data_IF_777208879699
#
_entry.id   IF_777208879699
#
_cell.length_a   1.000
_cell.length_b   1.000
_cell.length_c   1.000
_cell.angle_alpha   90.00
_cell.angle_beta   90.00
_cell.angle_gamma   90.00
#
_symmetry.space_group_name_H-M   'P 1'
#
loop_
_entity.id
_entity.type
_entity.pdbx_description
1 polymer ?
#
# COMPACT_ATOMS: atom_id res chain seq x y z
N UNK A 1 -5.37 -13.28 -24.78
CA UNK A 1 -4.26 -12.69 -24.67
C UNK A 1 -4.59 -12.05 -23.09
N UNK A 2 -3.99 -12.07 -21.70
CA UNK A 2 -4.60 -11.81 -20.56
C UNK A 2 -3.68 -10.24 -20.65
N UNK A 3 -4.47 -9.02 -19.76
CA UNK A 3 -3.70 -7.53 -20.29
C UNK A 3 -3.14 -7.85 -18.37
N UNK A 4 -2.24 -6.91 -18.39
CA UNK A 4 -1.82 -6.41 -17.43
C UNK A 4 -2.09 -5.75 -16.43
N UNK A 5 -2.50 -5.86 -14.94
CA UNK A 5 -3.39 -5.14 -14.11
C UNK A 5 -2.37 -4.62 -13.23
N UNK A 6 -2.17 -3.21 -12.85
CA UNK A 6 -0.66 -2.29 -12.29
C UNK A 6 -2.26 -2.20 -10.96
N UNK A 7 -1.75 -2.62 -9.16
CA UNK A 7 -1.86 -2.93 -8.40
C UNK A 7 -1.07 -2.00 -7.88
N UNK A 8 -1.70 -1.17 -6.43
CA UNK A 8 -0.58 -0.13 -5.48
C UNK A 8 -1.41 -1.21 -4.51
N UNK A 9 -0.45 -1.08 -3.40
CA UNK A 9 -0.59 -1.73 -2.13
C UNK A 9 -0.28 0.02 -1.48
N UNK A 10 -0.82 0.02 -0.42
CA UNK A 10 -0.60 1.35 0.57
C UNK A 10 0.03 1.25 2.34
N UNK A 11 0.68 1.06 2.79
CA UNK A 11 0.40 1.41 4.19
C UNK A 11 0.62 2.58 4.75
N UNK A 12 -0.76 3.15 5.52
CA UNK A 12 -0.63 4.79 5.77
C UNK A 12 0.02 4.88 7.32
N UNK A 13 0.59 6.06 7.26
CA UNK A 13 1.07 6.09 8.09
C UNK A 13 1.32 8.19 8.24
N UNK A 14 1.52 8.78 9.21
CA UNK A 14 1.04 9.60 9.86
C UNK A 14 2.59 10.40 8.89
N UNK A 15 3.72 10.05 9.52
CA UNK A 15 5.25 10.21 9.58
C UNK A 15 5.69 9.96 8.06
N UNK A 16 4.97 8.68 7.77
CA UNK A 16 5.46 7.92 6.63
C UNK A 16 4.23 7.17 5.76
N UNK A 17 3.86 7.30 4.48
CA UNK A 17 3.21 6.08 3.85
C UNK A 17 3.97 5.45 3.24
N UNK A 18 4.12 3.95 3.18
CA UNK A 18 4.72 3.01 2.31
C UNK A 18 3.81 2.54 1.16
N UNK A 19 4.21 3.09 -0.17
CA UNK A 19 3.12 2.30 -1.00
C UNK A 19 4.69 1.51 -2.46
N UNK A 20 3.83 0.41 -3.18
CA UNK A 20 4.44 -0.21 -3.69
C UNK A 20 3.32 -0.09 -4.85
N UNK A 21 4.13 -0.91 -6.44
CA UNK A 21 3.00 -0.90 -7.51
C UNK A 21 3.72 -2.12 -8.31
N UNK A 22 2.55 -3.35 -8.29
CA UNK A 22 3.21 -4.65 -9.11
C UNK A 22 2.39 -4.81 -10.15
N UNK A 23 2.62 -5.08 -11.29
CA UNK A 23 1.97 -6.29 -12.08
C UNK A 23 1.40 -7.43 -12.30
N UNK A 24 0.51 -7.55 -12.63
CA UNK A 24 -0.40 -9.05 -12.12
C UNK A 24 -0.84 -9.41 -13.77
N UNK A 25 -0.29 -10.71 -14.26
CA UNK A 25 -0.75 -11.10 -15.49
C UNK A 25 -0.90 -12.45 -15.64
N UNK A 26 -2.18 -12.90 -15.43
CA UNK A 26 -2.25 -14.43 -15.38
C UNK A 26 -2.34 -14.68 -13.35
N UNK A 27 -1.12 -15.58 -14.03
CA UNK A 27 -0.45 -16.23 -12.63
C UNK A 27 0.30 -15.83 -12.26
N UNK A 28 1.41 -14.46 -13.03
CA UNK A 28 1.84 -14.24 -13.14
C UNK A 28 2.59 -12.89 -12.13
N UNK A 29 3.41 -12.51 -11.76
CA UNK A 29 3.72 -11.22 -11.06
C UNK A 29 4.60 -10.60 -11.19
N UNK A 30 4.52 -9.50 -11.38
CA UNK A 30 6.26 -8.53 -11.29
C UNK A 30 6.14 -7.30 -10.16
N UNK A 31 7.11 -7.02 -9.70
CA UNK A 31 7.44 -5.59 -9.52
C UNK A 31 7.62 -4.58 -10.10
N UNK A 32 7.04 -3.30 -9.91
CA UNK A 32 7.04 -2.06 -10.92
C UNK A 32 8.07 -1.33 -9.50
N UNK A 33 7.41 -0.61 -8.98
CA UNK A 33 8.49 0.21 -7.67
C UNK A 33 7.79 0.05 -6.55
N UNK A 34 8.35 1.38 -6.03
CA UNK A 34 7.73 1.37 -4.48
C UNK A 34 8.82 2.45 -3.71
N UNK A 35 8.27 2.73 -2.61
CA UNK A 35 8.68 3.87 -1.64
C UNK A 35 7.76 4.15 -0.62
N UNK A 36 8.16 5.75 -0.49
CA UNK A 36 8.03 6.04 0.78
C UNK A 36 7.28 7.59 0.51
N UNK A 37 6.20 7.84 1.06
CA UNK A 37 5.64 9.50 0.70
C UNK A 37 5.64 9.97 2.40
N UNK A 38 6.56 10.77 2.67
CA UNK A 38 7.11 11.31 3.98
C UNK A 38 5.97 12.85 4.39
N UNK A 39 5.63 12.97 5.29
CA UNK A 39 5.66 14.21 6.12
C UNK A 39 6.44 15.05 7.24
N UNK A 40 6.37 16.48 7.10
CA UNK A 40 7.33 16.78 7.69
C UNK A 40 6.94 17.11 9.02
N UNK A 41 7.21 16.16 10.12
CA UNK A 41 6.85 16.33 11.57
C UNK A 41 6.78 17.48 12.34
N UNK A 42 7.26 19.14 11.80
CA UNK A 42 7.38 20.10 12.35
C UNK A 42 6.39 21.06 11.74
N UNK A 43 5.44 20.55 10.29
CA UNK A 43 4.38 21.27 10.04
C UNK A 43 3.17 20.81 10.82
N UNK A 44 2.25 21.85 10.92
CA UNK A 44 0.88 21.54 11.35
C UNK A 44 -0.21 20.41 10.42
N UNK A 45 -0.77 19.62 10.77
CA UNK A 45 -1.33 18.07 10.75
C UNK A 45 -1.88 18.52 9.17
N UNK A 46 -2.41 19.83 9.23
CA UNK A 46 -3.46 20.11 7.92
C UNK A 46 -2.37 19.82 6.80
N UNK A 47 -1.31 20.65 6.48
CA UNK A 47 0.37 20.30 5.89
C UNK A 47 0.70 19.29 5.76
N UNK A 48 0.77 18.69 6.60
CA UNK A 48 1.18 16.95 6.87
C UNK A 48 0.56 16.14 5.82
N UNK A 49 -0.91 16.37 6.07
CA UNK A 49 -1.69 15.30 5.43
C UNK A 49 -1.74 16.13 3.75
N UNK A 50 -2.10 17.34 3.45
CA UNK A 50 -1.42 17.74 2.07
C UNK A 50 -0.37 17.02 1.25
N UNK A 51 0.83 17.16 2.06
CA UNK A 51 1.95 16.40 1.79
C UNK A 51 1.99 15.02 1.62
N UNK A 52 0.96 14.29 2.53
CA UNK A 52 0.74 12.73 1.92
C UNK A 52 0.43 12.64 0.61
N UNK A 53 -1.11 13.68 0.61
CA UNK A 53 -2.01 13.63 -0.31
C UNK A 53 -1.05 13.77 -1.95
N UNK A 54 -0.57 14.77 -1.53
CA UNK A 54 0.59 14.99 -3.18
C UNK A 54 1.52 14.52 -2.94
N UNK A 55 2.12 13.81 -2.54
CA UNK A 55 2.78 12.05 -2.67
C UNK A 55 2.51 10.95 -3.49
N UNK A 56 1.07 10.62 -2.75
CA UNK A 56 0.16 9.70 -2.64
C UNK A 56 -0.26 9.70 -4.93
N UNK A 57 -1.11 11.61 -5.17
CA UNK A 57 -1.23 11.59 -6.32
C UNK A 57 -0.43 11.71 -7.34
N UNK A 58 1.02 11.77 -6.94
CA UNK A 58 2.57 11.91 -7.85
C UNK A 58 2.65 10.26 -8.20
N UNK A 59 2.81 9.81 -7.02
CA UNK A 59 2.73 8.42 -7.39
C UNK A 59 1.39 7.77 -8.35
N UNK A 60 0.91 8.31 -8.13
CA UNK A 60 -0.37 7.69 -8.99
C UNK A 60 -0.46 7.99 -10.21
N UNK A 61 -0.11 9.37 -10.99
CA UNK A 61 0.24 9.81 -12.03
C UNK A 61 1.71 9.37 -13.01
N UNK A 62 2.76 8.81 -12.23
CA UNK A 62 3.75 7.85 -12.82
C UNK A 62 3.53 6.41 -12.66
N UNK A 63 2.52 6.17 -11.81
CA UNK A 63 2.32 4.22 -12.31
C UNK A 63 1.46 3.99 -13.01
N UNK A 64 0.21 4.83 -12.98
CA UNK A 64 -1.19 4.38 -13.28
C UNK A 64 -1.57 3.46 -12.78
N UNK A 65 -2.03 2.81 -11.68
CA UNK A 65 -2.26 1.27 -11.03
C UNK A 65 -4.04 1.85 -11.40
N UNK A 66 -4.69 0.87 -11.71
CA UNK A 66 -5.76 0.48 -11.41
C UNK A 66 -6.74 0.06 -10.21
N UNK A 67 -6.04 -0.51 -9.35
CA UNK A 67 -6.51 -1.37 -8.32
C UNK A 67 -5.71 -0.88 -7.07
N UNK A 68 -6.55 -0.31 -5.83
CA UNK A 68 -5.55 -0.01 -4.92
C UNK A 68 -6.13 -0.95 -3.61
N UNK A 69 -4.76 -1.25 -2.72
CA UNK A 69 -5.00 -2.02 -1.49
C UNK A 69 -4.39 -1.45 -0.62
N UNK A 70 -5.38 -0.87 0.96
CA UNK A 70 -5.01 -0.42 1.92
C UNK A 70 -5.34 -1.08 3.37
N UNK A 71 -3.65 -1.15 3.89
CA UNK A 71 -3.56 -1.63 4.97
C UNK A 71 -4.58 -0.96 6.32
N UNK A 72 -5.36 -1.64 7.02
CA UNK A 72 -5.87 -1.55 8.09
C UNK A 72 -5.43 -0.88 8.85
N UNK A 73 -5.61 -0.09 10.05
CA UNK A 73 -4.82 0.32 11.08
C UNK A 73 -5.21 -0.24 12.52
N UNK A 74 -4.49 -0.56 13.47
CA UNK A 74 -5.03 -0.98 14.83
C UNK A 74 -5.53 0.42 15.87
N UNK A 75 -5.66 -0.05 16.84
CA UNK A 75 -6.46 1.17 17.73
C UNK A 75 -5.34 0.61 18.75
N UNK A 76 -4.14 1.86 18.62
CA UNK A 76 -3.46 2.22 19.73
C UNK A 76 -3.23 2.61 21.41
N UNK A 77 -2.42 2.38 22.13
CA UNK A 77 -3.00 2.89 23.52
C UNK A 77 -3.47 4.54 23.63
N UNK A 78 -2.46 4.78 22.92
CA UNK A 78 -2.69 6.19 22.58
C UNK A 78 -3.52 6.63 21.37
N UNK A 79 -4.68 7.14 22.15
CA UNK A 79 -5.59 7.87 21.37
C UNK A 79 -5.34 9.23 20.17
N UNK A 80 -4.64 9.81 20.83
CA UNK A 80 -3.73 10.96 20.19
C UNK A 80 -3.19 9.97 18.86
N UNK A 81 -2.49 9.09 18.70
CA UNK A 81 -1.71 8.68 17.84
C UNK A 81 -2.31 7.85 16.96
N UNK A 82 -3.75 7.16 17.46
CA UNK A 82 -4.87 6.52 16.78
C UNK A 82 -5.55 7.25 16.03
N UNK A 83 -5.74 8.50 16.06
CA UNK A 83 -6.57 9.44 15.41
C UNK A 83 -5.63 9.75 14.58
N UNK A 84 -4.27 10.13 14.52
CA UNK A 84 -3.82 11.15 13.77
C UNK A 84 -3.42 9.80 12.63
N UNK A 85 -3.19 8.21 13.04
CA UNK A 85 -2.80 7.27 12.14
C UNK A 85 -4.10 6.82 11.21
N UNK A 86 -5.47 7.40 11.79
CA UNK A 86 -6.82 7.03 10.87
C UNK A 86 -6.77 8.48 10.13
N UNK A 87 -6.29 9.41 9.94
CA UNK A 87 -6.27 10.60 9.55
C UNK A 87 -5.48 10.57 7.98
N UNK A 88 -3.91 9.35 8.50
CA UNK A 88 -3.28 9.29 7.21
C UNK A 88 -3.96 8.59 6.53
N UNK A 89 -5.05 7.49 7.21
CA UNK A 89 -5.14 6.20 6.66
C UNK A 89 -5.86 6.66 5.73
N UNK A 90 -7.01 7.64 6.02
CA UNK A 90 -8.43 8.33 5.50
C UNK A 90 -7.49 9.35 3.94
N UNK A 91 -6.22 9.91 4.02
CA UNK A 91 -5.70 10.17 2.51
C UNK A 91 -5.55 9.15 1.83
N UNK A 92 -4.92 8.03 2.43
CA UNK A 92 -4.43 7.10 1.71
C UNK A 92 -5.57 5.98 1.01
N UNK A 93 -6.48 6.08 1.58
CA UNK A 93 -8.07 5.60 0.69
C UNK A 93 -8.82 6.53 -0.14
N UNK A 94 -8.44 8.39 0.43
CA UNK A 94 -9.02 8.97 -0.98
C UNK A 94 -8.85 9.36 -1.85
N UNK A 95 -7.15 9.37 -2.04
CA UNK A 95 -6.51 9.47 -3.13
C UNK A 95 -6.64 8.63 -4.11
N UNK A 96 -6.39 6.79 -4.27
CA UNK A 96 -6.94 6.03 -4.75
C UNK A 96 -8.44 6.13 -5.79
N UNK A 97 -9.18 6.54 -4.69
CA UNK A 97 -10.73 6.47 -4.62
C UNK A 97 -11.12 7.54 -5.49
N UNK A 98 -10.38 8.87 -5.30
CA UNK A 98 -10.54 9.79 -6.15
C UNK A 98 -10.38 9.64 -7.67
N UNK A 99 -9.10 8.70 -7.42
CA UNK A 99 -8.70 8.60 -8.94
C UNK A 99 -9.62 7.19 -9.67
N UNK A 100 -10.48 7.01 -9.52
CA UNK A 100 -11.47 6.06 -9.85
C UNK A 100 -11.20 4.78 -9.68
N UNK A 101 -10.08 4.50 -8.55
CA UNK A 101 -9.74 2.81 -8.52
C UNK A 101 -10.52 2.44 -7.41
N UNK A 102 -10.89 1.05 -7.52
CA UNK A 102 -11.76 0.36 -6.68
C UNK A 102 -10.65 0.58 -5.45
N UNK A 103 -11.10 0.34 -4.32
CA UNK A 103 -10.34 0.68 -2.94
C UNK A 103 -10.70 -0.28 -2.22
N UNK A 104 -9.61 -1.74 -1.69
CA UNK A 104 -9.62 -3.02 -1.05
C UNK A 104 -9.20 -2.44 0.42
N UNK A 105 -9.38 -2.83 1.31
CA UNK A 105 -8.81 -2.61 2.82
C UNK A 105 -8.98 -4.02 3.65
N UNK A 106 -7.60 -4.37 4.09
CA UNK A 106 -6.93 -5.86 4.38
C UNK A 106 -6.81 -5.58 5.75
N UNK A 107 -6.65 -6.23 6.63
CA UNK A 107 -6.13 -6.21 8.06
C UNK A 107 -4.87 -6.36 8.42
N UNK A 108 -3.93 -5.52 9.27
CA UNK A 108 -2.93 -4.96 9.53
C UNK A 108 -1.83 -6.91 9.50
N UNK A 109 -2.62 -7.65 10.33
CA UNK A 109 -1.76 -8.55 10.69
C UNK A 109 -1.66 -9.80 9.56
N UNK A 110 -2.31 -9.40 8.32
CA UNK A 110 -2.06 -10.18 6.98
C UNK A 110 -0.49 -9.73 6.32
N UNK A 111 -0.82 -8.08 6.53
CA UNK A 111 -0.23 -7.17 5.58
C UNK A 111 1.41 -7.81 6.49
N UNK A 112 1.63 -7.45 7.33
CA UNK A 112 2.45 -7.60 8.18
C UNK A 112 3.34 -8.84 8.56
N UNK A 113 2.57 -9.72 8.52
CA UNK A 113 2.69 -11.47 8.56
C UNK A 113 3.31 -11.72 7.26
N UNK A 114 3.13 -11.23 6.01
CA UNK A 114 4.03 -11.59 4.89
C UNK A 114 5.02 -10.88 4.26
N UNK A 115 5.58 -9.67 4.97
CA UNK A 115 6.47 -8.85 5.09
C UNK A 115 7.65 -9.67 5.99
N UNK A 116 7.29 -9.85 7.05
CA UNK A 116 8.28 -10.07 7.88
C UNK A 116 8.75 -11.94 7.83
N UNK A 117 7.71 -12.29 7.22
CA UNK A 117 7.71 -13.62 7.00
C UNK A 117 8.81 -13.75 5.78
N UNK A 118 9.07 -12.97 4.79
CA UNK A 118 9.62 -13.27 3.49
C UNK A 118 10.71 -12.72 3.71
N UNK A 119 11.00 -12.15 4.79
CA UNK A 119 12.17 -11.21 4.89
C UNK A 119 12.45 -9.89 4.41
N UNK A 120 13.20 -9.43 3.39
CA UNK A 120 12.94 -7.95 3.30
C UNK A 120 13.17 -7.51 2.02
N UNK A 121 12.88 -6.09 1.93
CA UNK A 121 13.29 -5.20 0.78
C UNK A 121 11.79 -5.99 -0.22
N UNK A 122 12.30 -5.40 -1.30
CA UNK A 122 11.41 -5.83 -2.79
C UNK A 122 10.48 -7.05 -2.61
N UNK A 123 11.03 -7.92 -2.33
CA UNK A 123 10.26 -9.56 -2.36
C UNK A 123 9.73 -9.33 -0.93
N UNK A 124 9.73 -9.27 -0.26
CA UNK A 124 8.41 -8.91 1.32
C UNK A 124 7.46 -8.08 0.92
N UNK A 125 7.51 -7.15 -0.10
CA UNK A 125 6.61 -6.17 -0.30
C UNK A 125 6.03 -6.51 -1.34
N UNK A 126 6.26 -7.44 -2.51
CA UNK A 126 5.88 -8.05 -3.47
C UNK A 126 4.63 -9.25 -2.69
N UNK A 127 5.17 -10.13 -2.03
CA UNK A 127 4.59 -11.11 -1.24
C UNK A 127 3.31 -10.76 -0.29
N UNK A 128 3.34 -9.47 0.01
CA UNK A 128 2.68 -8.30 1.26
C UNK A 128 1.25 -8.26 0.35
N UNK A 129 1.98 -7.27 -0.81
CA UNK A 129 1.11 -7.30 -2.15
C UNK A 129 0.51 -8.38 -2.48
N UNK A 130 0.59 -9.58 -2.84
CA UNK A 130 0.14 -10.45 -3.57
C UNK A 130 -1.03 -11.02 -2.29
N UNK A 131 -0.33 -10.98 -1.66
CA UNK A 131 -1.42 -11.79 -0.25
C UNK A 131 -2.41 -11.00 -0.07
N UNK A 132 -2.36 -9.72 -0.11
CA UNK A 132 -3.26 -8.39 0.62
C UNK A 132 -4.95 -8.42 -0.81
N UNK A 133 -3.84 -8.43 -2.19
CA UNK A 133 -4.93 -7.73 -3.00
C UNK A 133 -5.67 -9.40 -3.67
N UNK A 134 -4.75 -10.81 -4.15
CA UNK A 134 -5.23 -12.09 -4.48
C UNK A 134 -4.81 -12.63 -3.19
N UNK A 135 -6.18 -12.53 -2.32
CA UNK A 135 -5.73 -14.06 -1.18
C UNK A 135 -6.79 -15.03 -1.62
N UNK A 136 -7.42 -15.40 -3.04
CA UNK A 136 -7.54 -16.63 -3.78
C UNK A 136 -6.03 -17.15 -4.59
N UNK A 137 -4.76 -16.07 -4.38
CA UNK A 137 -3.77 -16.64 -5.15
C UNK A 137 -3.52 -17.75 -3.84
N UNK A 138 -2.78 -18.27 -4.47
CA UNK A 138 -1.78 -19.88 -3.87
C UNK A 138 -0.15 -20.00 -4.19
N UNK A 139 0.57 -19.64 -3.76
CA UNK A 139 1.80 -19.55 -3.75
C UNK A 139 2.47 -20.39 -2.73
N UNK A 140 3.22 -21.49 -3.30
CA UNK A 140 3.70 -22.18 -2.62
C UNK A 140 5.04 -21.98 -2.34
N UNK A 141 5.97 -21.08 -2.65
CA UNK A 141 6.97 -20.66 -1.96
C UNK A 141 6.95 -19.26 -2.60
N UNK A 142 8.09 -18.30 -1.17
CA UNK A 142 8.46 -16.65 -1.94
C UNK A 142 8.58 -16.76 -3.45
N UNK A 143 9.35 -17.67 -3.92
CA UNK A 143 10.06 -17.23 -5.67
C UNK A 143 8.95 -17.33 -6.55
N UNK A 144 7.44 -17.82 -6.04
CA UNK A 144 6.55 -18.11 -6.64
C UNK A 144 5.79 -16.96 -6.33
N UNK A 145 6.16 -15.96 -5.32
CA UNK A 145 5.35 -14.51 -5.28
C UNK A 145 6.02 -13.96 -5.63
N UNK A 146 7.41 -13.68 -6.43
CA UNK A 146 8.39 -12.89 -6.77
C UNK A 146 8.40 -12.91 -8.07
N UNK A 147 8.03 -14.14 -8.89
CA UNK A 147 7.58 -14.44 -10.04
C UNK A 147 5.94 -13.45 -10.70
#
# INVERSE_FOLDING_TARGET
MQRAIRIIGIDPGLRRTGWGVIEAIGNSLRFVASGTVRSDEKAALAARLCQLHDGLVDVMRRHEPEEAAVENTFVNRDASATLKLGQARGVAMLVPALGGLTVAEYAPNAVKKAVIGVGKGEKGQIVMMVKVLMPKATFDTEDAADA
#
